data_IF_884680913549
#
_entry.id   IF_884680913549
#
_cell.length_a   1.000
_cell.length_b   1.000
_cell.length_c   1.000
_cell.angle_alpha   90.00
_cell.angle_beta   90.00
_cell.angle_gamma   90.00
#
_symmetry.space_group_name_H-M   'P 1'
#
loop_
_entity.id
_entity.type
_entity.pdbx_description
1 polymer ?
#
# COMPACT_ATOMS: atom_id res chain seq x y z
N UNK A 1 3.42 0.00 -1.42
CA UNK A 1 4.15 -0.63 -2.37
C UNK A 1 5.03 -0.42 -2.03
N UNK A 2 5.71 -2.21 -2.47
CA UNK A 2 7.34 -2.31 -2.56
C UNK A 2 7.83 -3.33 -4.14
N UNK A 3 8.49 -2.97 -4.16
CA UNK A 3 9.51 -3.68 -5.71
C UNK A 3 9.42 -5.64 -4.67
N UNK A 4 9.62 -6.42 -5.20
CA UNK A 4 10.05 -7.70 -5.06
C UNK A 4 11.27 -7.66 -5.25
N UNK A 5 11.73 -9.27 -5.22
CA UNK A 5 12.94 -10.13 -5.78
C UNK A 5 13.14 -9.80 -7.62
N UNK A 6 11.98 -9.61 -8.34
CA UNK A 6 11.56 -9.40 -9.67
C UNK A 6 11.90 -8.04 -10.06
N UNK A 7 12.20 -6.68 -9.25
CA UNK A 7 11.99 -5.42 -9.49
C UNK A 7 10.41 -5.24 -9.92
N UNK A 8 9.17 -6.07 -9.31
CA UNK A 8 8.21 -5.49 -9.62
C UNK A 8 7.86 -4.75 -8.61
N UNK A 9 6.34 -3.96 -8.99
CA UNK A 9 5.73 -3.31 -7.63
C UNK A 9 4.67 -4.47 -7.48
N UNK A 10 4.89 -5.12 -5.91
CA UNK A 10 3.82 -5.04 -5.59
C UNK A 10 2.93 -4.52 -4.88
N UNK A 11 1.84 -4.54 -3.88
CA UNK A 11 0.78 -4.30 -2.81
C UNK A 11 1.32 -5.62 -1.52
N UNK A 12 2.14 -4.49 -0.64
CA UNK A 12 2.27 -5.40 0.89
C UNK A 12 1.59 -5.37 2.09
N UNK A 13 0.82 -3.89 2.22
CA UNK A 13 -0.03 -3.74 2.90
C UNK A 13 -0.86 -2.76 2.73
N UNK A 14 -2.07 -2.90 3.29
CA UNK A 14 -3.04 -1.92 3.17
C UNK A 14 -3.49 -1.59 4.34
N UNK A 15 -3.80 -0.02 4.97
CA UNK A 15 -4.46 0.19 6.17
C UNK A 15 -5.45 1.15 5.88
N UNK A 16 -7.00 0.81 5.89
CA UNK A 16 -7.81 1.67 5.60
C UNK A 16 -7.80 2.12 7.01
N UNK A 17 -8.13 3.65 7.23
CA UNK A 17 -8.08 4.56 8.45
C UNK A 17 -9.87 5.27 8.31
N UNK A 18 -10.13 5.27 8.79
CA UNK A 18 -11.50 5.68 9.65
C UNK A 18 -11.71 6.75 10.23
N UNK A 19 -12.13 8.06 9.64
CA UNK A 19 -12.20 9.63 10.28
C UNK A 19 -13.01 9.39 11.48
N UNK A 20 -12.91 10.20 12.60
CA UNK A 20 -13.65 10.16 13.52
C UNK A 20 -14.84 11.07 13.28
N UNK A 21 -16.69 11.01 13.71
CA UNK A 21 -17.37 11.55 13.44
C UNK A 21 -16.58 12.92 13.91
N UNK A 22 -17.35 13.88 12.76
CA UNK A 22 -17.34 15.04 12.71
C UNK A 22 -15.94 15.79 12.50
N UNK A 23 -15.17 14.57 12.28
CA UNK A 23 -13.60 14.91 11.65
C UNK A 23 -13.02 14.73 10.23
N UNK A 24 -12.49 16.24 9.63
CA UNK A 24 -11.94 16.28 8.21
C UNK A 24 -10.82 15.18 7.95
N UNK A 25 -10.19 14.70 9.13
CA UNK A 25 -9.08 14.41 8.78
C UNK A 25 -9.07 12.81 9.51
N UNK A 26 -8.17 11.74 8.99
CA UNK A 26 -8.54 10.52 9.90
C UNK A 26 -7.14 9.85 10.41
N UNK A 27 -6.64 10.91 10.74
CA UNK A 27 -5.14 11.02 12.15
C UNK A 27 -5.53 9.95 13.15
N UNK A 28 -5.20 9.21 13.58
CA UNK A 28 -5.18 8.34 14.54
C UNK A 28 -5.66 9.17 15.85
N UNK A 29 -4.37 9.92 15.81
CA UNK A 29 -4.11 10.81 17.20
C UNK A 29 -4.99 12.12 17.33
N UNK A 30 -6.35 11.93 16.50
CA UNK A 30 -7.56 12.70 16.41
C UNK A 30 -8.93 11.86 16.36
N UNK A 31 -8.41 10.34 17.13
CA UNK A 31 -9.57 9.91 17.31
C UNK A 31 -10.34 9.01 16.00
N UNK A 32 -9.25 8.78 15.17
CA UNK A 32 -9.40 7.78 13.69
C UNK A 32 -8.84 6.42 14.21
N UNK A 33 -9.66 5.27 13.88
CA UNK A 33 -9.32 4.16 13.95
C UNK A 33 -8.88 3.33 12.45
N UNK A 34 -8.01 2.34 12.81
CA UNK A 34 -7.68 1.54 11.67
C UNK A 34 -8.28 0.00 11.54
N UNK A 35 -8.40 0.07 10.59
CA UNK A 35 -9.31 -1.26 10.22
C UNK A 35 -8.52 -1.56 9.17
N UNK A 36 -9.40 -3.50 8.53
CA UNK A 36 -8.52 -3.86 7.50
C UNK A 36 -9.76 -3.23 6.34
N UNK A 37 -8.68 -2.95 5.11
CA UNK A 37 -9.46 -2.60 4.18
C UNK A 37 -10.75 -3.52 3.44
N UNK A 38 -11.23 -4.70 3.89
CA UNK A 38 -12.12 -5.56 3.89
C UNK A 38 -13.55 -5.24 4.59
N UNK A 39 -12.91 -4.91 6.05
CA UNK A 39 -13.81 -4.46 7.18
C UNK A 39 -14.53 -2.81 6.10
N UNK A 40 -13.71 -2.12 5.96
CA UNK A 40 -13.86 -0.85 5.60
C UNK A 40 -14.96 -0.53 4.13
N UNK A 41 -14.50 -1.09 3.23
CA UNK A 41 -14.80 -1.56 2.14
C UNK A 41 -15.80 -2.29 1.86
N UNK A 42 -16.35 -3.00 2.93
CA UNK A 42 -17.62 -4.20 2.99
C UNK A 42 -19.26 -3.26 3.54
N UNK A 43 -18.41 -2.63 4.64
CA UNK A 43 -19.25 -1.34 5.01
C UNK A 43 -19.58 -0.76 3.74
N UNK A 44 -18.77 0.41 3.06
CA UNK A 44 -18.91 1.55 2.07
C UNK A 44 -19.60 0.86 0.91
N UNK A 45 -19.53 -0.36 0.32
CA UNK A 45 -19.87 -1.07 -1.20
C UNK A 45 -20.55 -2.76 -0.73
N UNK A 46 -20.60 -3.23 0.28
CA UNK A 46 -21.61 -4.50 0.27
C UNK A 46 -20.73 -5.58 -0.51
N UNK A 47 -21.92 -6.16 -1.11
CA UNK A 47 -20.93 -7.43 -2.42
C UNK A 47 -19.83 -6.74 -3.11
N UNK A 48 -19.55 -5.61 -3.87
CA UNK A 48 -18.84 -4.61 -4.67
C UNK A 48 -17.49 -4.64 -3.97
N UNK A 49 -17.05 -5.01 -2.60
CA UNK A 49 -16.17 -4.41 -1.92
C UNK A 49 -15.04 -5.28 -1.81
N UNK A 50 -14.87 -6.20 -2.64
CA UNK A 50 -13.83 -7.15 -3.02
C UNK A 50 -13.07 -6.43 -4.28
N UNK A 51 -14.45 -5.89 -5.70
CA UNK A 51 -13.96 -5.85 -6.42
C UNK A 51 -13.49 -4.47 -6.69
N UNK A 52 -13.95 -3.38 -6.08
CA UNK A 52 -13.16 -2.14 -5.59
C UNK A 52 -11.66 -2.27 -4.76
N UNK A 53 -11.42 -3.47 -3.76
CA UNK A 53 -10.78 -3.43 -3.30
C UNK A 53 -9.02 -3.85 -4.42
N UNK A 54 -9.67 -4.73 -5.48
CA UNK A 54 -8.79 -5.05 -6.47
C UNK A 54 -8.52 -4.39 -7.43
N UNK A 55 -9.11 -3.44 -7.83
CA UNK A 55 -9.29 -1.92 -8.87
C UNK A 55 -8.69 -0.82 -7.91
N UNK A 56 -8.55 -1.24 -6.62
CA UNK A 56 -7.54 0.21 -5.79
C UNK A 56 -6.23 -0.45 -5.76
N UNK A 57 -5.79 -1.83 -5.58
CA UNK A 57 -4.84 -2.20 -5.93
C UNK A 57 -4.20 -2.01 -7.18
N UNK A 58 -4.45 -2.29 -8.57
CA UNK A 58 -4.41 -1.81 -9.87
C UNK A 58 -4.13 -0.87 -10.03
N UNK A 59 -5.00 0.18 -9.63
CA UNK A 59 -4.33 1.52 -9.75
C UNK A 59 -3.18 2.25 -8.27
N UNK A 60 -3.06 1.68 -7.41
CA UNK A 60 -2.07 1.76 -6.63
C UNK A 60 -0.48 0.75 -7.96
N UNK A 61 -0.81 -0.29 -8.14
CA UNK A 61 0.64 -0.79 -9.22
C UNK A 61 1.13 0.19 -10.32
N UNK A 62 -0.15 0.97 -11.44
CA UNK A 62 -0.17 1.73 -11.94
C UNK A 62 0.49 2.96 -11.91
N UNK A 63 0.21 3.23 -10.60
CA UNK A 63 0.22 4.97 -9.95
C UNK A 63 2.06 4.53 -9.68
N UNK A 64 2.85 3.21 -9.21
CA UNK A 64 4.31 3.53 -9.09
C UNK A 64 4.84 3.18 -9.82
N UNK A 65 4.02 2.39 -11.04
CA UNK A 65 4.67 2.62 -12.85
C UNK A 65 4.94 3.85 -13.18
N UNK A 66 3.96 4.51 -13.19
CA UNK A 66 3.95 5.98 -13.80
C UNK A 66 4.95 6.73 -12.78
N UNK A 67 5.19 6.64 -11.73
CA UNK A 67 5.98 7.57 -11.09
C UNK A 67 7.33 7.37 -11.21
N UNK A 68 7.58 6.17 -11.05
CA UNK A 68 8.83 5.50 -11.54
C UNK A 68 9.73 5.74 -12.68
N UNK A 69 8.57 5.67 -14.08
CA UNK A 69 9.04 6.03 -15.08
C UNK A 69 9.32 7.68 -15.97
N UNK A 70 9.13 8.24 -14.34
CA UNK A 70 9.32 9.78 -14.52
C UNK A 70 10.08 10.31 -13.64
N UNK A 71 10.43 9.44 -12.74
CA UNK A 71 11.08 10.00 -11.50
C UNK A 71 12.85 9.49 -12.14
N UNK A 72 13.63 10.44 -11.74
CA UNK A 72 15.30 10.39 -11.73
C UNK A 72 16.00 9.38 -11.11
N UNK A 73 15.64 9.34 -9.82
CA UNK A 73 16.45 8.27 -9.07
C UNK A 73 15.56 6.86 -8.65
N UNK A 74 16.05 5.85 -8.35
CA UNK A 74 15.32 4.53 -8.31
C UNK A 74 14.62 4.91 -6.73
N UNK A 75 13.80 4.01 -6.87
CA UNK A 75 12.48 3.50 -6.08
C UNK A 75 12.19 2.09 -5.85
N UNK A 76 12.25 1.80 -4.58
CA UNK A 76 11.57 0.55 -3.94
C UNK A 76 10.99 0.53 -3.16
N UNK A 77 10.05 1.82 -2.51
CA UNK A 77 8.94 1.35 -2.49
C UNK A 77 8.45 3.06 -2.07
N UNK A 78 7.10 2.76 -2.25
CA UNK A 78 5.94 4.01 -2.43
C UNK A 78 4.62 3.88 -1.14
N UNK A 79 4.32 4.61 -0.54
CA UNK A 79 3.21 4.55 0.41
C UNK A 79 2.30 5.69 -0.21
N UNK A 80 0.81 5.09 -0.67
CA UNK A 80 -0.41 6.12 -1.35
C UNK A 80 -0.95 6.47 -0.31
N UNK A 81 -1.80 7.09 0.36
CA UNK A 81 -3.08 8.01 0.64
C UNK A 81 -3.43 8.34 -0.77
N UNK A 82 -4.94 7.11 -0.61
CA UNK A 82 -5.85 7.27 -1.67
C UNK A 82 -7.15 7.19 -1.36
N UNK A 83 -7.98 7.87 -1.50
CA UNK A 83 -9.65 7.62 -1.66
C UNK A 83 -10.22 6.82 -2.79
N UNK A 84 -11.43 6.66 -2.68
CA UNK A 84 -12.64 5.80 -2.98
C UNK A 84 -13.95 6.66 -2.63
N UNK A 85 -14.61 7.01 -3.99
CA UNK A 85 -15.37 7.85 -4.07
C UNK A 85 -16.84 7.03 -4.12
N UNK A 86 -18.13 7.20 -4.17
CA UNK A 86 -19.69 6.75 -3.79
C UNK A 86 -19.76 6.44 -5.80
N UNK A 87 -18.89 6.58 -6.20
CA UNK A 87 -19.02 6.39 -7.97
C UNK A 87 -18.16 5.02 -8.08
N UNK A 88 -17.07 4.85 -7.14
CA UNK A 88 -15.70 3.80 -7.30
C UNK A 88 -14.97 3.96 -7.78
N UNK A 89 -15.03 5.69 -8.03
CA UNK A 89 -13.25 6.26 -8.59
C UNK A 89 -12.38 6.42 -7.11
N UNK A 90 -11.37 6.24 -7.82
CA UNK A 90 -9.69 6.25 -7.23
C UNK A 90 -9.43 7.07 -7.38
N UNK A 91 -9.50 7.91 -6.41
CA UNK A 91 -8.36 9.30 -6.23
C UNK A 91 -7.01 9.08 -5.04
N UNK A 92 -5.89 9.47 -5.51
CA UNK A 92 -4.44 9.71 -5.22
C UNK A 92 -3.91 11.05 -4.60
N UNK A 93 -4.17 11.20 -3.46
CA UNK A 93 -3.99 12.64 -2.38
C UNK A 93 -2.05 12.68 -2.79
N UNK A 94 -1.77 11.88 -2.27
CA UNK A 94 -0.29 11.82 -1.77
C UNK A 94 0.81 10.48 -2.32
N UNK A 95 1.44 10.84 -2.46
CA UNK A 95 2.96 9.48 -2.53
C UNK A 95 3.89 9.52 -1.90
N UNK A 96 4.06 9.01 -0.95
CA UNK A 96 5.23 9.18 -0.20
C UNK A 96 6.60 8.21 -0.78
N UNK A 97 7.50 9.02 -0.68
CA UNK A 97 9.08 7.61 -1.20
C UNK A 97 9.69 6.81 -0.02
N UNK A 98 9.32 7.57 1.50
CA UNK A 98 9.77 6.86 2.49
C UNK A 98 7.98 6.84 3.83
N UNK A 99 7.27 5.71 3.51
CA UNK A 99 6.21 5.50 4.17
C UNK A 99 6.73 5.26 5.79
N UNK A 100 5.97 6.21 6.56
CA UNK A 100 5.64 5.45 8.19
C UNK A 100 4.94 4.54 8.00
N UNK A 101 5.46 3.59 9.03
CA UNK A 101 5.33 2.77 9.64
C UNK A 101 4.43 1.66 10.44
N UNK A 102 4.18 2.89 11.26
CA UNK A 102 3.70 2.89 12.41
C UNK A 102 2.15 2.31 12.37
N UNK A 103 1.77 2.02 11.03
CA UNK A 103 0.39 1.17 10.39
C UNK A 103 0.38 -0.48 10.77
N UNK A 104 1.90 -1.30 10.44
CA UNK A 104 2.61 -1.83 10.92
C UNK A 104 2.12 -3.02 12.96
N UNK A 105 2.25 -1.33 13.32
CA UNK A 105 2.10 -1.77 14.86
C UNK A 105 0.53 -2.28 15.42
N UNK A 106 -0.45 -2.17 14.45
CA UNK A 106 -1.64 -2.80 14.50
C UNK A 106 -1.38 -4.46 14.20
N UNK A 107 -2.24 -4.72 15.31
CA UNK A 107 -1.82 -6.19 15.42
C UNK A 107 -2.28 -7.28 14.05
N UNK A 108 -3.55 -6.88 13.70
CA UNK A 108 -3.72 -7.23 12.07
C UNK A 108 -2.80 -7.13 10.48
N UNK A 109 -1.92 -6.11 10.99
CA UNK A 109 -0.91 -5.70 9.89
C UNK A 109 0.32 -6.06 10.16
N UNK A 110 0.72 -6.84 11.06
CA UNK A 110 2.04 -7.58 11.62
C UNK A 110 2.65 -8.82 10.18
N UNK A 111 1.59 -9.12 9.50
CA UNK A 111 2.17 -10.28 8.42
C UNK A 111 2.59 -9.38 7.23
N UNK A 112 2.31 -8.01 6.84
CA UNK A 112 2.40 -7.25 5.95
C UNK A 112 3.55 -6.28 6.18
N UNK A 113 3.65 -5.80 7.97
CA UNK A 113 4.80 -5.49 8.46
C UNK A 113 6.03 -6.13 8.46
N UNK A 114 6.24 -7.63 8.18
CA UNK A 114 7.43 -8.51 7.78
C UNK A 114 7.83 -8.50 7.13
N UNK A 115 6.20 -8.41 5.73
CA UNK A 115 6.66 -8.52 4.26
C UNK A 115 6.67 -7.14 3.53
N UNK A 116 6.97 -6.36 4.10
CA UNK A 116 7.40 -4.81 4.01
C UNK A 116 8.93 -5.18 3.82
N UNK A 117 9.22 -5.79 5.10
CA UNK A 117 11.03 -5.70 5.50
C UNK A 117 11.60 -6.72 4.48
N UNK A 118 10.61 -7.53 4.14
CA UNK A 118 11.83 -9.34 3.25
C UNK A 118 11.54 -8.73 2.04
N UNK A 119 10.71 -7.47 1.25
CA UNK A 119 10.76 -7.04 -0.18
C UNK A 119 11.68 -5.93 -0.01
N UNK A 120 12.01 -5.30 0.91
CA UNK A 120 13.29 -4.35 1.10
C UNK A 120 14.52 -5.18 0.69
N UNK A 121 14.79 -6.15 1.59
CA UNK A 121 16.02 -7.25 1.49
C UNK A 121 15.76 -7.63 -0.21
N UNK A 122 14.63 -7.74 -0.55
CA UNK A 122 14.99 -8.90 -1.85
C UNK A 122 14.96 -8.28 -3.02
N UNK A 123 14.62 -6.69 -3.14
CA UNK A 123 14.72 -5.44 -4.01
C UNK A 123 16.21 -5.09 -3.64
N UNK A 124 16.96 -5.14 -2.72
CA UNK A 124 18.42 -4.81 -2.50
C UNK A 124 19.29 -5.87 -3.20
N UNK A 125 18.70 -7.24 -3.06
CA UNK A 125 19.19 -8.51 -3.52
C UNK A 125 19.60 -7.98 -5.49
N UNK A 126 18.25 -7.85 -5.08
CA UNK A 126 18.13 -8.10 -6.88
C UNK A 126 18.93 -6.73 -7.88
N UNK A 127 18.73 -5.49 -6.43
CA UNK A 127 19.70 -4.49 -7.41
C UNK A 127 21.40 -4.67 -7.00
N UNK A 128 21.95 -5.67 -6.29
CA UNK A 128 22.98 -5.88 -6.21
C UNK A 128 23.80 -6.66 -6.68
N UNK A 129 22.76 -7.41 -7.51
CA UNK A 129 23.27 -8.29 -8.74
C UNK A 129 23.12 -9.84 -8.10
N UNK A 130 23.25 -10.08 -6.68
CA UNK A 130 22.96 -11.24 -6.19
C UNK A 130 21.46 -12.02 -6.11
N UNK A 131 21.44 -12.82 -7.25
CA UNK A 131 20.28 -13.87 -7.35
C UNK A 131 20.00 -14.62 -6.05
N UNK A 132 19.67 -14.85 -5.72
CA UNK A 132 19.44 -16.21 -4.77
C UNK A 132 19.47 -17.37 -6.00
N UNK A 133 20.66 -18.21 -6.16
CA UNK A 133 20.46 -19.30 -7.16
C UNK A 133 19.03 -19.92 -7.49
N UNK A 134 18.52 -20.08 -8.37
CA UNK A 134 17.98 -21.53 -8.95
C UNK A 134 18.56 -22.65 -8.43
N UNK A 135 18.48 -22.59 -7.43
CA UNK A 135 18.80 -24.50 -6.81
C UNK A 135 17.62 -24.88 -8.27
N UNK A 136 18.28 -25.71 -8.85
CA UNK A 136 17.60 -26.46 -10.15
C UNK A 136 16.76 -27.76 -9.50
#
# INVERSE_FOLDING_TARGET
MHKNSKNRWSVVGIGAKKAGRGSVTTHIKNGGSLMTPEQALSRAFGSKSREVLERAKEASIAMSEAIENHHPHLLGEIGFDIGIDDNERIWMFEANSKPGRSIFSHPSLRVEGRSSVEHIFDHSMYLSGFHRGNDS
#
